data_IF_828758996995
#
_entry.id   IF_828758996995
#
_cell.length_a   1.000
_cell.length_b   1.000
_cell.length_c   1.000
_cell.angle_alpha   90.00
_cell.angle_beta   90.00
_cell.angle_gamma   90.00
#
_symmetry.space_group_name_H-M   'P 1'
#
loop_
_entity.id
_entity.type
_entity.pdbx_description
1 polymer ?
#
# COMPACT_ATOMS: atom_id res chain seq x y z
N UNK A 1 85.98 14.87 -24.48
CA UNK A 1 85.70 15.16 -23.23
C UNK A 1 84.15 15.39 -23.29
N UNK A 2 83.06 14.51 -23.40
CA UNK A 2 81.82 14.24 -23.37
C UNK A 2 81.38 13.96 -22.35
N UNK A 3 80.64 13.93 -21.35
CA UNK A 3 79.85 13.73 -20.38
C UNK A 3 78.47 13.23 -20.95
N UNK A 4 78.12 11.71 -20.90
CA UNK A 4 76.92 11.06 -21.32
C UNK A 4 76.01 11.55 -19.21
N UNK A 5 75.38 12.41 -19.82
CA UNK A 5 73.86 12.59 -18.48
C UNK A 5 72.87 11.14 -18.66
N UNK A 6 72.77 10.67 -17.86
CA UNK A 6 72.27 9.68 -17.86
C UNK A 6 70.90 10.38 -16.85
N UNK A 7 69.52 10.44 -17.56
CA UNK A 7 68.11 11.31 -17.69
C UNK A 7 67.16 9.87 -16.59
N UNK A 8 67.56 10.28 -15.65
CA UNK A 8 66.40 9.04 -14.84
C UNK A 8 64.90 9.42 -15.13
N UNK A 9 64.26 8.61 -15.75
CA UNK A 9 62.77 8.81 -15.93
C UNK A 9 61.94 8.11 -14.74
N UNK A 10 61.26 9.58 -13.80
CA UNK A 10 60.32 8.70 -13.36
C UNK A 10 59.06 8.64 -13.74
N UNK A 11 58.18 7.40 -13.54
CA UNK A 11 57.18 7.37 -14.08
C UNK A 11 56.29 8.13 -13.09
N UNK A 12 55.39 8.75 -13.99
CA UNK A 12 54.44 9.63 -13.33
C UNK A 12 53.29 8.87 -13.03
N UNK A 13 53.04 8.05 -11.87
CA UNK A 13 51.86 7.04 -11.39
C UNK A 13 50.47 8.54 -11.98
N UNK A 14 49.66 8.31 -12.96
CA UNK A 14 48.18 8.64 -13.48
C UNK A 14 47.48 8.54 -11.90
N UNK A 15 47.21 8.85 -10.87
CA UNK A 15 45.94 8.50 -10.00
C UNK A 15 44.77 8.40 -10.92
N UNK A 16 44.02 7.82 -11.22
CA UNK A 16 42.85 7.71 -11.63
C UNK A 16 41.75 8.12 -10.23
N UNK A 17 41.14 9.07 -10.56
CA UNK A 17 40.63 9.04 -9.44
C UNK A 17 39.11 8.82 -10.01
N UNK A 18 38.94 7.47 -9.60
CA UNK A 18 37.43 6.74 -9.64
C UNK A 18 36.44 7.90 -8.69
N UNK A 19 35.48 8.42 -10.12
CA UNK A 19 35.17 9.16 -9.23
C UNK A 19 33.56 8.23 -8.58
N UNK A 20 33.90 7.81 -7.14
CA UNK A 20 32.30 7.14 -7.03
C UNK A 20 31.37 8.07 -7.06
N UNK A 21 30.46 7.40 -7.73
CA UNK A 21 28.93 7.90 -7.91
C UNK A 21 28.68 7.50 -7.07
N UNK A 22 28.09 8.68 -5.88
CA UNK A 22 27.94 8.90 -4.35
C UNK A 22 26.29 7.91 -4.48
N UNK A 23 26.64 6.54 -4.28
CA UNK A 23 25.33 6.00 -4.41
C UNK A 23 24.52 6.96 -3.54
N UNK A 24 23.28 7.14 -3.66
CA UNK A 24 22.51 7.94 -3.14
C UNK A 24 22.14 7.47 -1.62
N UNK A 25 22.48 8.24 -0.61
CA UNK A 25 22.47 7.55 0.76
C UNK A 25 21.16 6.70 1.00
N UNK A 26 20.89 5.74 1.55
CA UNK A 26 19.36 4.77 1.76
C UNK A 26 18.96 5.55 2.61
N UNK A 27 17.70 5.22 2.74
CA UNK A 27 16.35 6.79 3.33
C UNK A 27 17.13 6.53 5.01
N UNK A 28 17.60 7.78 5.42
CA UNK A 28 18.50 8.04 6.82
C UNK A 28 17.29 8.77 7.43
N UNK A 29 16.09 8.37 8.63
CA UNK A 29 16.81 7.42 9.35
C UNK A 29 15.68 7.16 10.91
N UNK A 30 16.14 6.35 11.83
CA UNK A 30 15.47 6.80 12.91
C UNK A 30 13.35 6.08 12.84
N UNK A 31 13.82 4.90 14.15
CA UNK A 31 12.49 3.85 14.09
C UNK A 31 11.21 4.73 14.30
N UNK A 32 10.34 4.46 13.52
CA UNK A 32 9.15 3.73 14.02
C UNK A 32 8.52 5.12 15.50
N UNK A 33 8.51 6.47 14.56
CA UNK A 33 7.83 7.21 15.68
C UNK A 33 5.95 6.94 15.38
N UNK A 34 5.82 6.61 16.73
CA UNK A 34 3.73 7.22 17.06
C UNK A 34 3.23 8.06 15.63
N UNK A 35 2.75 8.13 15.27
CA UNK A 35 1.74 8.39 14.16
C UNK A 35 3.15 9.16 12.87
N UNK A 36 4.13 8.63 12.87
CA UNK A 36 4.84 8.50 11.47
C UNK A 36 3.72 7.25 10.68
N UNK A 37 3.31 7.93 9.43
CA UNK A 37 2.97 7.01 7.85
C UNK A 37 3.94 6.56 7.24
N UNK A 38 3.78 5.06 6.89
CA UNK A 38 4.71 4.81 6.25
C UNK A 38 3.98 4.25 4.84
N UNK A 39 4.97 4.89 3.18
CA UNK A 39 4.50 4.91 1.95
C UNK A 39 5.08 3.69 1.37
N UNK A 40 4.92 2.66 0.63
CA UNK A 40 5.75 1.82 -0.19
C UNK A 40 4.88 1.96 -1.39
N UNK A 41 5.83 1.69 -2.61
CA UNK A 41 4.97 1.82 -3.68
C UNK A 41 6.61 0.52 -4.74
N UNK A 42 6.15 0.39 -5.94
CA UNK A 42 6.55 -0.57 -7.03
C UNK A 42 6.38 -0.07 -8.61
N UNK A 43 7.88 0.42 -8.78
CA UNK A 43 7.96 0.39 -10.43
C UNK A 43 7.55 -0.63 -11.18
N UNK A 44 7.28 -1.77 -10.80
CA UNK A 44 7.48 -3.19 -11.39
C UNK A 44 9.10 -3.58 -11.53
N UNK A 45 10.12 -3.28 -11.23
CA UNK A 45 11.22 -3.43 -11.08
C UNK A 45 12.37 -3.26 -9.88
N UNK A 46 11.29 -2.72 -8.79
CA UNK A 46 12.36 -2.27 -7.10
C UNK A 46 10.70 -2.08 -6.12
N UNK A 47 11.15 -1.68 -5.14
CA UNK A 47 10.19 -1.38 -4.14
C UNK A 47 11.10 -0.44 -3.51
N UNK A 48 10.07 1.07 -3.96
CA UNK A 48 10.45 2.23 -3.31
C UNK A 48 9.62 2.61 -1.70
N UNK A 49 10.35 3.34 -1.19
CA UNK A 49 9.43 3.40 0.84
C UNK A 49 9.77 4.67 0.91
N UNK A 50 8.93 5.74 1.43
CA UNK A 50 9.20 7.01 2.55
C UNK A 50 8.12 7.04 3.19
N UNK A 51 8.67 7.80 4.15
CA UNK A 51 7.78 8.40 5.83
C UNK A 51 7.58 9.24 5.52
N UNK A 52 5.80 9.78 5.73
CA UNK A 52 5.65 11.09 6.18
C UNK A 52 5.41 11.46 7.96
N UNK A 53 6.21 12.17 8.08
CA UNK A 53 6.43 12.11 10.04
C UNK A 53 5.07 12.58 10.20
N UNK A 54 4.93 12.28 11.53
CA UNK A 54 3.91 12.86 12.13
C UNK A 54 3.89 14.87 12.01
N UNK A 55 4.85 15.61 11.98
CA UNK A 55 4.48 16.85 11.65
C UNK A 55 4.16 16.98 10.06
N UNK A 56 3.77 16.14 8.99
CA UNK A 56 4.20 16.02 7.89
C UNK A 56 5.04 16.25 6.87
N UNK A 57 6.16 16.09 7.47
CA UNK A 57 7.37 16.32 6.34
C UNK A 57 7.45 14.90 5.61
N UNK A 58 8.20 14.73 4.86
CA UNK A 58 8.39 13.67 3.97
C UNK A 58 9.54 13.60 3.51
N UNK A 59 9.97 12.00 4.24
CA UNK A 59 11.43 11.85 4.11
C UNK A 59 12.28 11.83 2.46
N UNK A 60 13.09 11.64 2.13
CA UNK A 60 13.63 10.89 0.78
C UNK A 60 13.46 9.70 0.52
N UNK A 61 12.84 9.39 -0.15
CA UNK A 61 12.46 7.51 -1.30
C UNK A 61 14.07 7.02 -0.82
N UNK A 62 13.39 5.73 -0.24
CA UNK A 62 14.85 4.92 -0.07
C UNK A 62 14.27 3.70 -0.92
N UNK A 63 15.21 3.08 -1.58
CA UNK A 63 14.97 1.32 -2.17
C UNK A 63 15.42 0.47 -1.50
N UNK A 64 14.20 -0.75 -1.55
CA UNK A 64 14.24 -2.11 -0.53
C UNK A 64 15.44 -2.97 -1.76
N UNK A 65 15.30 -3.04 -2.64
CA UNK A 65 15.82 -3.26 -4.01
C UNK A 65 15.35 -4.77 -4.41
N UNK A 66 15.59 -5.68 -5.32
CA UNK A 66 16.05 -7.29 -5.27
C UNK A 66 14.54 -8.15 -5.98
N UNK A 67 13.09 -6.95 -6.02
CA UNK A 67 12.11 -7.54 -6.62
C UNK A 67 11.95 -7.13 -7.57
N UNK A 68 11.25 -7.69 -8.85
CA UNK A 68 11.09 -7.58 -10.18
C UNK A 68 9.56 -8.06 -9.86
N UNK A 69 8.56 -7.63 -10.67
CA UNK A 69 6.92 -7.69 -11.44
C UNK A 69 6.50 -8.07 -10.20
N UNK A 70 6.71 -7.15 -9.36
CA UNK A 70 6.12 -6.74 -7.93
C UNK A 70 4.58 -6.43 -8.59
N UNK A 71 3.62 -7.23 -7.74
CA UNK A 71 2.32 -6.83 -8.01
C UNK A 71 1.33 -7.44 -6.42
N UNK A 72 0.16 -6.75 -6.11
CA UNK A 72 -0.58 -6.75 -5.24
C UNK A 72 -0.02 -6.24 -3.76
N UNK A 73 0.79 -5.28 -4.09
CA UNK A 73 1.28 -4.56 -2.73
C UNK A 73 0.85 -4.49 -1.36
N UNK A 74 0.88 -4.84 -0.16
CA UNK A 74 0.09 -4.63 1.01
C UNK A 74 0.69 -3.95 1.86
N UNK A 75 0.66 -3.26 2.89
CA UNK A 75 0.84 -3.45 4.35
C UNK A 75 0.81 -3.30 5.11
N UNK A 76 0.71 -3.42 6.77
CA UNK A 76 0.08 -3.46 7.62
C UNK A 76 1.08 -2.98 9.23
N UNK A 77 1.10 -1.93 10.34
CA UNK A 77 1.58 -2.13 11.60
C UNK A 77 1.17 -2.76 12.27
N UNK A 78 2.34 -3.92 13.02
CA UNK A 78 1.85 -4.73 13.82
C UNK A 78 3.35 -4.87 14.82
N UNK A 79 2.58 -5.00 15.79
CA UNK A 79 3.35 -4.72 17.06
C UNK A 79 4.94 -3.39 17.03
N UNK A 80 4.90 -2.07 16.49
CA UNK A 80 6.12 -0.87 16.23
C UNK A 80 6.86 -1.90 14.92
N UNK A 81 6.33 -2.69 14.52
CA UNK A 81 6.78 -2.91 13.33
C UNK A 81 5.86 -2.68 11.66
N UNK A 82 6.58 -2.46 10.48
CA UNK A 82 5.88 -2.67 9.44
C UNK A 82 5.83 -3.59 8.68
N UNK A 83 4.95 -4.93 8.24
CA UNK A 83 5.21 -5.73 7.43
C UNK A 83 4.50 -5.83 6.21
N UNK A 84 5.09 -5.88 5.47
CA UNK A 84 4.92 -5.32 3.97
C UNK A 84 4.83 -6.82 3.38
N UNK A 85 3.58 -7.38 2.36
CA UNK A 85 3.39 -8.27 1.65
C UNK A 85 2.91 -7.94 -0.12
N UNK A 86 3.80 -8.47 -0.26
CA UNK A 86 3.55 -8.52 -2.31
C UNK A 86 3.91 -9.89 -2.55
N UNK A 87 3.15 -10.48 -3.84
CA UNK A 87 3.41 -10.89 -5.18
C UNK A 87 4.81 -10.23 -5.86
N UNK A 88 5.46 -11.06 -6.08
CA UNK A 88 6.66 -11.16 -7.04
C UNK A 88 7.08 -12.51 -8.11
N UNK A 89 8.07 -12.21 -8.99
CA UNK A 89 7.94 -12.64 -10.30
C UNK A 89 7.47 -14.25 -9.75
N UNK A 90 6.75 -14.72 -10.92
CA UNK A 90 5.92 -16.53 -10.81
C UNK A 90 5.21 -16.41 -9.38
N UNK A 91 4.14 -15.34 -9.07
CA UNK A 91 3.26 -15.33 -7.95
C UNK A 91 4.52 -15.75 -6.98
N UNK A 92 5.37 -15.57 -6.72
CA UNK A 92 5.70 -15.59 -5.25
C UNK A 92 5.40 -14.96 -4.10
N UNK A 93 4.69 -15.06 -3.13
CA UNK A 93 4.72 -14.17 -1.80
C UNK A 93 5.78 -13.75 -1.09
N UNK A 94 6.23 -12.61 -0.85
CA UNK A 94 7.45 -11.88 -0.16
C UNK A 94 6.25 -11.19 0.71
N UNK A 95 7.60 -11.54 2.15
CA UNK A 95 7.64 -10.56 3.66
C UNK A 95 8.02 -9.76 3.35
N UNK A 96 8.47 -8.65 3.74
CA UNK A 96 9.40 -7.66 4.41
C UNK A 96 8.95 -7.22 5.72
N UNK A 97 10.25 -6.86 6.56
CA UNK A 97 9.59 -6.58 8.20
C UNK A 97 10.49 -5.21 8.13
N UNK A 98 9.95 -4.26 8.25
CA UNK A 98 10.56 -2.86 9.00
C UNK A 98 10.61 -2.80 10.17
N UNK A 99 11.87 -2.95 10.86
CA UNK A 99 12.10 -3.44 12.53
C UNK A 99 12.06 -1.68 12.85
N UNK A 100 11.23 -1.70 14.05
CA UNK A 100 11.45 -0.34 15.23
C UNK A 100 12.86 0.32 15.03
N UNK A 101 14.29 0.06 14.52
CA UNK A 101 15.08 0.85 14.49
C UNK A 101 15.16 0.80 13.26
N UNK A 102 14.22 0.91 12.05
CA UNK A 102 14.64 1.58 10.70
C UNK A 102 15.40 0.49 9.96
N UNK A 103 15.49 -1.04 10.33
CA UNK A 103 16.49 -1.93 9.16
C UNK A 103 15.15 -2.78 8.93
N UNK A 104 15.19 -3.07 8.00
CA UNK A 104 14.29 -4.31 6.86
C UNK A 104 15.29 -5.49 6.82
N UNK A 105 14.33 -6.05 7.13
CA UNK A 105 14.35 -7.47 7.50
C UNK A 105 13.48 -8.51 5.75
N UNK A 106 14.14 -8.87 4.86
CA UNK A 106 13.87 -9.02 3.34
C UNK A 106 13.54 -10.89 3.98
N UNK A 107 13.74 -11.16 4.38
CA UNK A 107 13.19 -13.45 4.77
C UNK A 107 12.05 -13.50 5.64
N UNK A 108 11.40 -13.01 5.98
CA UNK A 108 9.95 -12.92 6.68
C UNK A 108 9.31 -14.27 6.16
N UNK A 109 8.52 -15.04 7.23
CA UNK A 109 8.00 -16.00 7.17
C UNK A 109 6.35 -15.46 6.64
N UNK A 110 6.23 -16.33 5.50
CA UNK A 110 4.87 -15.99 4.49
C UNK A 110 4.21 -16.71 4.66
N UNK A 111 2.91 -17.32 4.57
CA UNK A 111 1.86 -17.94 4.25
C UNK A 111 2.49 -19.03 2.61
N UNK A 112 1.85 -19.68 1.80
CA UNK A 112 2.01 -20.15 0.89
C UNK A 112 1.04 -19.49 -0.10
N UNK A 113 1.37 -18.71 -0.94
CA UNK A 113 0.99 -17.63 -1.93
C UNK A 113 0.42 -18.10 -3.53
N UNK A 114 1.10 -19.88 -3.31
CA UNK A 114 -0.23 -20.42 -4.24
C UNK A 114 -1.46 -20.04 -5.31
N UNK A 115 -1.83 -19.57 -5.92
CA UNK A 115 -3.18 -19.04 -6.59
C UNK A 115 -3.56 -17.97 -6.29
N UNK A 116 -2.93 -17.09 -5.46
CA UNK A 116 -3.24 -15.59 -5.17
C UNK A 116 -3.14 -14.53 -6.00
N UNK A 117 -3.88 -13.59 -6.47
CA UNK A 117 -4.88 -13.19 -7.44
C UNK A 117 -4.84 -11.77 -7.25
N UNK A 118 -5.22 -11.71 -5.45
CA UNK A 118 -5.42 -10.28 -5.01
C UNK A 118 -4.78 -10.11 -3.08
N UNK A 119 -4.26 -9.49 -3.10
CA UNK A 119 -3.73 -9.40 -1.77
C UNK A 119 -4.00 -8.19 -0.56
N UNK A 120 -4.66 -8.50 0.54
CA UNK A 120 -4.43 -6.93 1.58
C UNK A 120 -4.54 -7.84 2.98
N UNK A 121 -3.87 -6.94 4.21
CA UNK A 121 -3.11 -7.37 5.23
C UNK A 121 -3.50 -6.36 5.92
N UNK A 122 -4.06 -7.24 7.60
CA UNK A 122 -4.45 -5.89 8.53
C UNK A 122 -4.06 -6.96 10.06
N UNK A 123 -3.46 -5.87 11.12
CA UNK A 123 -3.56 -6.41 12.25
C UNK A 123 -4.88 -6.77 12.85
N UNK A 124 -5.15 -7.88 13.44
CA UNK A 124 -6.29 -8.38 14.03
C UNK A 124 -6.13 -8.82 15.72
N UNK A 125 -6.34 -8.24 16.64
CA UNK A 125 -6.33 -8.58 18.05
C UNK A 125 -4.60 -8.80 18.25
N UNK A 126 -3.92 -8.30 17.65
CA UNK A 126 -2.19 -8.69 17.74
C UNK A 126 -2.22 -9.44 16.79
N UNK A 127 -2.77 -10.00 15.62
CA UNK A 127 -2.33 -11.16 14.94
C UNK A 127 -2.41 -10.56 13.51
N UNK A 128 -0.91 -10.86 12.59
CA UNK A 128 -1.26 -10.12 11.23
C UNK A 128 -1.86 -11.43 10.83
N UNK A 129 -2.73 -10.31 9.99
CA UNK A 129 -3.78 -11.25 9.11
C UNK A 129 -4.17 -11.11 7.52
N UNK A 130 -3.38 -11.86 6.71
CA UNK A 130 -4.08 -11.58 5.35
C UNK A 130 -5.26 -12.12 4.76
N UNK A 131 -5.66 -11.79 3.83
CA UNK A 131 -7.32 -11.69 3.23
C UNK A 131 -6.68 -11.82 1.45
N UNK A 132 -7.12 -12.74 1.43
CA UNK A 132 -6.54 -12.62 -0.20
C UNK A 132 -7.87 -13.31 -1.55
N UNK A 133 -7.76 -13.02 -2.85
CA UNK A 133 -8.54 -13.77 -3.36
C UNK A 133 -7.53 -14.42 -4.10
N UNK A 134 -8.23 -15.95 -3.78
CA UNK A 134 -7.32 -16.95 -4.30
C UNK A 134 -7.93 -18.16 -4.84
N UNK A 135 -7.25 -18.70 -5.43
CA UNK A 135 -8.37 -19.98 -6.29
C UNK A 135 -9.71 -19.91 -7.07
N UNK A 136 -10.31 -18.47 -6.90
CA UNK A 136 -11.84 -18.19 -6.45
C UNK A 136 -12.40 -18.03 -5.93
N UNK A 137 -11.48 -17.88 -4.72
CA UNK A 137 -12.19 -17.49 -3.50
C UNK A 137 -12.13 -16.89 -2.79
N UNK A 138 -12.54 -16.35 -1.87
CA UNK A 138 -12.04 -14.53 -1.24
C UNK A 138 -11.58 -16.09 0.59
N UNK A 139 -10.28 -15.77 0.49
CA UNK A 139 -9.88 -16.38 1.86
C UNK A 139 -9.00 -15.87 2.69
N UNK A 140 -8.71 -15.65 4.07
CA UNK A 140 -7.88 -15.66 4.99
C UNK A 140 -7.38 -16.64 5.80
N UNK A 141 -5.94 -16.05 6.30
CA UNK A 141 -5.34 -16.41 6.84
C UNK A 141 -4.67 -15.55 8.68
N UNK A 142 -3.94 -16.32 8.87
CA UNK A 142 -3.48 -15.54 10.37
C UNK A 142 -1.86 -16.22 10.51
N UNK A 143 -0.94 -15.50 11.09
CA UNK A 143 0.23 -15.94 11.79
C UNK A 143 -0.26 -15.92 12.81
N UNK A 144 0.38 -17.45 13.67
CA UNK A 144 0.32 -17.66 14.71
C UNK A 144 1.16 -16.88 15.43
N UNK A 145 1.32 -16.91 17.23
CA UNK A 145 2.06 -16.90 18.72
C UNK A 145 3.33 -16.90 17.93
N UNK A 146 3.47 -18.07 17.17
CA UNK A 146 5.14 -19.22 16.87
C UNK A 146 5.79 -18.46 15.90
N UNK A 147 4.79 -17.47 14.58
CA UNK A 147 5.76 -16.83 13.52
C UNK A 147 4.90 -18.26 12.66
N UNK A 148 4.91 -19.27 12.56
CA UNK A 148 3.61 -19.82 11.97
C UNK A 148 2.94 -19.51 11.66
N UNK A 149 1.57 -19.19 9.72
CA UNK A 149 0.80 -19.52 9.50
C UNK A 149 -0.21 -20.73 9.80
N UNK A 150 -1.42 -19.65 9.90
CA UNK A 150 -2.32 -20.81 9.74
C UNK A 150 -2.86 -21.29 8.47
N UNK A 151 -3.68 -22.58 8.44
CA UNK A 151 -4.08 -23.12 6.86
C UNK A 151 -5.14 -22.03 6.71
N UNK A 152 -5.07 -21.45 5.24
CA UNK A 152 -6.05 -20.35 4.33
C UNK A 152 -7.83 -21.39 5.09
N UNK A 153 -8.48 -20.04 4.99
CA UNK A 153 -9.87 -20.30 5.36
C UNK A 153 -10.78 -19.43 4.72
N UNK A 154 -11.88 -20.25 4.07
CA UNK A 154 -12.88 -19.63 2.93
C UNK A 154 -13.48 -17.99 4.07
N UNK A 155 -13.14 -16.99 3.40
CA UNK A 155 -14.74 -16.14 3.82
C UNK A 155 -15.71 -16.10 2.94
N UNK A 156 -16.70 -16.37 3.84
CA UNK A 156 -17.91 -16.76 3.55
C UNK A 156 -18.93 -15.61 2.38
N UNK A 157 -18.25 -15.40 1.21
CA UNK A 157 -19.08 -14.60 -0.23
C UNK A 157 -20.55 -15.40 0.14
N UNK A 158 -21.04 -14.14 -0.42
CA UNK A 158 -23.32 -14.81 -0.70
C UNK A 158 -23.35 -15.05 -2.67
N UNK A 159 -22.09 -15.61 -2.54
CA UNK A 159 -22.33 -16.53 -3.94
C UNK A 159 -21.67 -15.34 -5.20
N UNK A 160 -21.31 -14.27 -4.95
CA UNK A 160 -20.78 -13.37 -5.74
C UNK A 160 -19.51 -13.29 -6.25
N UNK A 161 -18.66 -13.39 -7.26
CA UNK A 161 -17.69 -13.53 -7.97
C UNK A 161 -17.00 -12.40 -7.35
N UNK A 162 -15.57 -12.22 -7.06
CA UNK A 162 -14.85 -11.26 -6.00
C UNK A 162 -13.92 -11.35 -6.96
N UNK A 163 -12.78 -9.80 -7.33
CA UNK A 163 -12.29 -9.45 -8.18
C UNK A 163 -11.19 -8.49 -7.51
N UNK A 164 -11.65 -7.76 -6.42
CA UNK A 164 -10.58 -7.24 -5.88
C UNK A 164 -10.81 -7.42 -3.74
N UNK A 165 -10.47 -7.27 -2.95
CA UNK A 165 -10.30 -7.04 -1.79
C UNK A 165 -9.30 -5.94 -1.36
N UNK A 166 -10.13 -5.22 0.43
CA UNK A 166 -9.32 -4.49 1.12
C UNK A 166 -10.37 -5.16 2.67
N UNK A 167 -9.33 -5.07 3.35
CA UNK A 167 -9.45 -5.30 5.01
C UNK A 167 -8.94 -4.29 5.90
N UNK A 168 -9.48 -4.34 7.25
CA UNK A 168 -9.72 -3.51 8.00
C UNK A 168 -9.50 -4.39 9.52
N UNK A 169 -9.49 -3.91 10.93
CA UNK A 169 -9.77 -4.70 11.71
C UNK A 169 -10.54 -3.05 12.18
N UNK A 170 -10.95 -3.67 13.51
CA UNK A 170 -12.34 -2.86 14.65
C UNK A 170 -12.13 -4.04 15.75
N UNK A 171 -11.66 -3.25 16.97
CA UNK A 171 -11.79 -4.33 18.01
C UNK A 171 -11.72 -5.12 17.98
N UNK A 172 -10.74 -5.93 17.54
CA UNK A 172 -10.46 -8.05 17.26
C UNK A 172 -11.43 -8.18 15.93
N UNK A 173 -12.48 -7.71 15.23
CA UNK A 173 -13.35 -8.04 14.25
C UNK A 173 -12.16 -7.35 13.42
N UNK A 174 -12.06 -8.63 12.45
CA UNK A 174 -11.61 -8.41 10.95
C UNK A 174 -13.22 -7.96 9.91
N UNK A 175 -12.83 -6.93 8.90
CA UNK A 175 -13.72 -6.48 8.21
C UNK A 175 -13.13 -7.07 7.14
N UNK A 176 -13.81 -7.36 5.95
CA UNK A 176 -13.54 -7.63 4.56
C UNK A 176 -14.23 -6.87 3.66
N UNK A 177 -13.46 -5.87 3.08
CA UNK A 177 -14.45 -5.27 1.55
C UNK A 177 -14.21 -5.68 0.80
N UNK A 178 -15.22 -6.35 0.41
CA UNK A 178 -15.12 -7.22 -1.23
C UNK A 178 -15.99 -7.00 -2.56
N UNK A 179 -14.84 -5.99 -4.03
CA UNK A 179 -15.31 -5.88 -4.93
C UNK A 179 -16.27 -7.06 -5.66
N UNK A 180 -16.73 -6.95 -5.81
CA UNK A 180 -18.37 -7.92 -7.10
C UNK A 180 -17.13 -7.93 -8.37
N UNK A 181 -17.23 -8.97 -9.13
CA UNK A 181 -17.31 -9.40 -10.06
C UNK A 181 -18.14 -8.76 -11.25
N UNK A 182 -18.61 -7.45 -11.32
CA UNK A 182 -19.31 -6.42 -11.90
C UNK A 182 -18.49 -4.80 -11.72
N UNK A 183 -17.27 -4.90 -10.92
CA UNK A 183 -16.33 -3.89 -10.83
C UNK A 183 -17.45 -2.58 -10.64
N UNK A 184 -18.41 -2.98 -9.73
CA UNK A 184 -18.82 -2.00 -9.13
C UNK A 184 -19.18 -1.75 -7.85
N UNK A 185 -19.90 -3.15 -7.24
CA UNK A 185 -20.03 -3.08 -5.88
C UNK A 185 -19.42 -3.92 -4.70
N UNK A 186 -19.33 -3.47 -3.67
CA UNK A 186 -18.61 -3.81 -2.66
C UNK A 186 -19.62 -4.32 -1.61
N UNK A 187 -19.49 -5.81 -1.00
CA UNK A 187 -20.06 -6.37 -0.03
C UNK A 187 -18.85 -5.86 1.30
N UNK A 188 -19.49 -6.02 2.89
CA UNK A 188 -18.51 -5.85 3.73
C UNK A 188 -18.68 -7.48 4.46
N UNK A 189 -17.82 -8.18 4.94
CA UNK A 189 -18.32 -9.53 6.02
C UNK A 189 -17.18 -9.37 6.87
N UNK A 190 -17.76 -9.28 7.88
CA UNK A 190 -17.36 -8.99 9.57
C UNK A 190 -16.79 -10.43 9.97
N UNK A 191 -15.51 -10.72 10.84
CA UNK A 191 -15.50 -11.87 11.56
C UNK A 191 -15.14 -11.29 13.21
N UNK A 192 -15.93 -11.63 13.73
CA UNK A 192 -16.06 -11.35 15.05
C UNK A 192 -14.46 -11.83 15.97
N UNK A 193 -14.41 -11.29 17.39
CA UNK A 193 -12.96 -12.17 18.10
C UNK A 193 -13.51 -13.85 18.27
N UNK A 194 -14.74 -14.39 17.99
CA UNK A 194 -15.44 -15.52 18.25
C UNK A 194 -15.28 -16.58 17.01
N UNK A 195 -15.01 -16.04 15.81
CA UNK A 195 -14.81 -16.80 14.95
C UNK A 195 -16.15 -16.48 13.77
N UNK A 196 -17.11 -16.08 14.52
CA UNK A 196 -18.13 -16.07 13.66
C UNK A 196 -18.50 -14.90 12.73
N UNK A 197 -18.79 -15.20 11.14
CA UNK A 197 -19.10 -14.06 10.60
C UNK A 197 -20.48 -13.59 9.85
N UNK A 198 -20.50 -12.51 10.10
CA UNK A 198 -21.49 -12.05 9.47
C UNK A 198 -21.06 -11.05 7.75
N UNK A 199 -22.34 -10.66 7.42
CA UNK A 199 -22.74 -9.82 5.91
C UNK A 199 -23.53 -8.79 6.06
N UNK A 200 -23.09 -7.60 5.88
CA UNK A 200 -23.93 -6.30 5.83
C UNK A 200 -24.56 -5.75 4.18
N UNK A 201 -24.51 -6.39 3.52
CA UNK A 201 -24.61 -6.55 2.10
C UNK A 201 -24.33 -5.72 1.24
N UNK A 202 -24.86 -5.58 -0.18
CA UNK A 202 -23.81 -4.78 -1.29
C UNK A 202 -23.85 -3.75 -1.78
N UNK A 203 -23.37 -2.46 -1.73
CA UNK A 203 -23.61 -1.32 -1.74
C UNK A 203 -22.54 -0.95 -2.96
N UNK A 204 -23.04 0.52 -4.25
CA UNK A 204 -22.39 0.46 -4.76
C UNK A 204 -21.03 1.60 -4.84
N UNK A 205 -20.17 1.32 -4.72
CA UNK A 205 -18.69 1.98 -4.52
C UNK A 205 -18.69 2.71 -6.37
N UNK A 206 -19.03 2.41 -7.17
CA UNK A 206 -19.03 3.42 -8.42
C UNK A 206 -20.58 3.88 -8.31
N UNK A 207 -20.26 5.81 -8.09
CA UNK A 207 -22.08 6.01 -8.11
C UNK A 207 -22.74 5.87 -9.55
N UNK A 208 -22.12 5.57 -10.59
CA UNK A 208 -22.41 5.60 -11.94
C UNK A 208 -22.92 4.18 -12.73
N UNK A 209 -23.47 4.29 -13.28
CA UNK A 209 -23.85 2.61 -14.28
C UNK A 209 -22.82 2.56 -15.19
N UNK A 210 -22.32 3.53 -15.54
CA UNK A 210 -20.73 3.65 -16.60
C UNK A 210 -19.37 3.39 -16.20
N UNK A 211 -19.48 3.11 -14.43
CA UNK A 211 -18.15 3.52 -14.23
C UNK A 211 -17.87 1.59 -13.48
N UNK A 212 -16.42 1.19 -13.39
CA UNK A 212 -15.99 0.49 -13.53
C UNK A 212 -14.99 0.70 -12.36
N UNK A 213 -14.36 -0.12 -11.27
CA UNK A 213 -13.49 0.49 -9.96
C UNK A 213 -12.46 -0.82 -10.78
N UNK A 214 -11.20 0.11 -10.41
CA UNK A 214 -9.53 -0.84 -10.92
C UNK A 214 -9.21 -1.06 -9.84
N UNK A 215 -8.86 -0.56 -8.61
CA UNK A 215 -8.16 -1.05 -7.00
C UNK A 215 -9.10 -0.13 -6.15
N UNK A 216 -9.72 -1.33 -4.92
CA UNK A 216 -9.68 -0.52 -3.92
C UNK A 216 -9.04 -0.99 -3.05
N UNK A 217 -9.29 0.54 -1.51
CA UNK A 217 -8.72 -0.05 -0.33
C UNK A 217 -9.53 0.61 0.54
N UNK A 218 -9.22 0.18 1.76
CA UNK A 218 -10.18 0.60 2.89
C UNK A 218 -9.30 0.57 4.02
N UNK A 219 -9.81 1.45 4.87
CA UNK A 219 -9.52 2.03 6.47
C UNK A 219 -10.33 2.38 7.56
N UNK A 220 -10.14 1.52 8.57
CA UNK A 220 -10.95 1.95 9.49
C UNK A 220 -10.23 3.45 10.35
N UNK A 221 -11.22 4.58 10.09
CA UNK A 221 -11.22 5.72 10.96
C UNK A 221 -12.08 5.64 12.13
N UNK A 222 -11.68 5.70 13.21
CA UNK A 222 -12.64 5.64 14.31
C UNK A 222 -13.49 4.59 14.12
N UNK A 223 -14.20 4.76 14.51
CA UNK A 223 -16.00 3.80 13.77
C UNK A 223 -16.54 4.26 12.79
N UNK A 224 -15.86 4.79 11.99
CA UNK A 224 -16.10 4.70 10.31
C UNK A 224 -15.13 3.73 9.75
N UNK A 225 -15.68 3.18 8.42
CA UNK A 225 -15.24 2.24 8.03
C UNK A 225 -14.96 3.13 6.50
N UNK A 226 -13.79 3.62 5.83
CA UNK A 226 -13.22 4.77 4.76
C UNK A 226 -13.43 3.55 3.70
N UNK A 227 -14.10 3.40 2.41
CA UNK A 227 -13.50 2.82 1.43
C UNK A 227 -12.89 4.04 0.05
N UNK A 228 -12.06 4.03 -0.46
CA UNK A 228 -11.43 4.19 -1.69
C UNK A 228 -11.74 3.53 -2.74
N UNK A 229 -11.80 3.87 -3.83
CA UNK A 229 -11.56 3.54 -4.93
C UNK A 229 -10.95 3.99 -6.41
N UNK A 230 -9.81 3.10 -7.06
CA UNK A 230 -9.73 3.98 -8.81
C UNK A 230 -10.92 3.15 -9.57
N UNK A 231 -11.95 4.12 -9.98
CA UNK A 231 -12.83 4.34 -10.79
C UNK A 231 -12.55 4.52 -12.27
N UNK A 232 -13.21 3.98 -13.55
CA UNK A 232 -12.99 4.61 -14.73
C UNK A 232 -14.37 4.06 -15.64
N UNK A 233 -14.45 5.24 -16.71
CA UNK A 233 -15.79 4.60 -17.74
C UNK A 233 -14.54 3.88 -18.84
N UNK A 234 -13.31 3.63 -18.96
CA UNK A 234 -12.92 3.32 -20.35
C UNK A 234 -12.30 4.52 -20.98
N UNK A 235 -12.55 5.76 -20.74
CA UNK A 235 -11.99 6.90 -21.30
C UNK A 235 -11.31 7.67 -20.62
N UNK A 236 -11.67 7.96 -18.64
CA UNK A 236 -11.22 8.71 -17.90
C UNK A 236 -11.32 7.77 -16.90
N UNK A 237 -10.10 7.98 -15.45
CA UNK A 237 -10.02 7.41 -14.12
C UNK A 237 -10.41 8.72 -13.61
N UNK A 238 -10.78 8.27 -12.20
CA UNK A 238 -10.99 9.01 -11.18
C UNK A 238 -11.07 8.61 -9.31
N UNK A 239 -10.39 9.07 -8.48
CA UNK A 239 -10.42 8.69 -7.20
C UNK A 239 -12.07 8.58 -6.83
N UNK A 240 -12.30 7.93 -5.99
CA UNK A 240 -13.75 7.91 -5.40
C UNK A 240 -13.25 7.28 -3.93
N UNK A 241 -14.37 8.30 -3.61
CA UNK A 241 -14.53 7.71 -1.55
C UNK A 241 -16.17 7.40 -1.12
N UNK A 242 -16.19 6.53 -0.08
CA UNK A 242 -17.51 6.30 0.68
C UNK A 242 -17.13 5.76 2.18
N UNK A 243 -18.19 6.11 2.38
CA UNK A 243 -17.72 5.38 4.37
C UNK A 243 -19.20 4.70 4.64
N UNK A 244 -18.94 4.33 5.71
CA UNK A 244 -19.97 3.72 6.53
C UNK A 244 -19.77 3.46 8.15
N UNK A 245 -20.53 4.39 8.82
CA UNK A 245 -20.30 4.44 10.29
C UNK A 245 -20.61 2.69 10.61
N UNK A 246 -20.20 2.51 12.26
CA UNK A 246 -20.44 1.90 12.48
C UNK A 246 -22.19 1.09 12.66
N UNK A 247 -22.67 -0.14 11.96
CA UNK A 247 -24.07 -0.30 12.30
C UNK A 247 -24.93 0.89 11.19
N UNK A 248 -24.06 1.34 10.58
CA UNK A 248 -24.98 2.70 10.05
C UNK A 248 -25.41 1.73 8.05
N UNK A 249 -25.80 2.76 7.96
CA UNK A 249 -26.26 2.56 5.91
C UNK A 249 -24.66 3.43 5.59
N UNK A 250 -24.10 2.51 4.61
CA UNK A 250 -23.25 3.50 3.57
C UNK A 250 -24.12 4.33 3.00
N UNK A 251 -22.73 5.39 3.15
CA UNK A 251 -22.86 6.64 2.46
C UNK A 251 -23.55 6.55 0.94
N UNK A 252 -24.83 7.36 0.30
CA UNK A 252 -25.52 6.96 -0.56
C UNK A 252 -25.30 7.59 -1.92
N UNK A 253 -24.11 8.62 -2.03
CA UNK A 253 -23.79 9.01 -3.01
C UNK A 253 -21.94 8.94 -2.98
N UNK A 254 -20.67 8.05 -3.23
CA UNK A 254 -18.86 8.39 -3.37
C UNK A 254 -19.19 9.61 -4.02
N UNK A 255 -18.04 10.40 -2.82
CA UNK A 255 -17.39 11.35 -3.20
C UNK A 255 -15.82 11.30 -4.31
N UNK A 256 -16.67 12.19 -5.59
CA UNK A 256 -15.17 11.71 -6.71
C UNK A 256 -14.57 13.19 -6.35
N UNK A 257 -13.41 12.83 -5.78
CA UNK A 257 -11.80 13.68 -5.60
C UNK A 257 -11.20 14.22 -6.21
N UNK A 258 -10.92 13.63 -7.64
CA UNK A 258 -10.10 13.86 -8.66
C UNK A 258 -11.01 14.57 -10.02
N UNK A 259 -12.09 14.43 -10.11
CA UNK A 259 -13.10 14.51 -11.28
C UNK A 259 -12.82 13.52 -12.40
N UNK A 260 -13.05 13.43 -13.61
CA UNK A 260 -13.03 12.67 -14.34
C UNK A 260 -11.52 13.07 -15.13
N UNK A 261 -10.06 12.39 -15.00
CA UNK A 261 -9.07 12.42 -15.95
C UNK A 261 -8.94 11.70 -16.75
N UNK A 262 -8.81 12.15 -18.03
CA UNK A 262 -8.40 11.29 -19.14
C UNK A 262 -7.79 9.96 -18.61
N UNK A 263 -7.98 8.55 -19.26
CA UNK A 263 -6.85 7.66 -19.26
C UNK A 263 -5.80 7.72 -19.41
N UNK A 264 -5.52 8.31 -21.11
CA UNK A 264 -4.17 9.05 -21.99
C UNK A 264 -3.87 9.90 -21.34
N UNK A 265 -4.13 10.58 -20.79
CA UNK A 265 -3.51 11.96 -19.82
C UNK A 265 -2.40 11.42 -18.70
N UNK A 266 -1.29 12.10 -18.24
CA UNK A 266 -0.54 12.30 -17.39
C UNK A 266 -1.10 12.35 -16.13
N UNK A 267 -1.57 11.26 -15.24
CA UNK A 267 -1.79 12.10 -13.60
C UNK A 267 -3.64 11.59 -13.82
N UNK A 268 -3.75 10.84 -14.53
CA UNK A 268 -4.66 9.75 -14.27
C UNK A 268 -4.51 8.70 -13.31
N UNK A 269 -5.28 8.61 -12.64
CA UNK A 269 -5.15 7.67 -11.42
C UNK A 269 -5.29 5.64 -11.86
N UNK A 270 -4.49 5.03 -11.24
CA UNK A 270 -4.53 3.33 -11.74
C UNK A 270 -4.52 2.85 -10.11
N UNK A 271 -3.90 3.25 -9.26
CA UNK A 271 -4.29 2.58 -8.07
C UNK A 271 -4.23 3.43 -6.53
N UNK A 272 -5.07 2.72 -5.76
CA UNK A 272 -5.21 4.17 -4.34
C UNK A 272 -4.73 2.56 -3.09
N UNK A 273 -4.28 3.94 -2.14
CA UNK A 273 -3.93 3.28 -0.65
C UNK A 273 -4.56 4.01 0.41
N UNK A 274 -5.30 3.80 1.29
CA UNK A 274 -5.51 4.38 2.46
C UNK A 274 -5.11 4.08 3.70
N UNK A 275 -4.65 4.82 4.75
CA UNK A 275 -4.62 4.54 5.99
C UNK A 275 -4.80 5.47 7.06
N UNK A 276 -5.51 4.70 8.04
CA UNK A 276 -5.82 6.03 9.73
C UNK A 276 -4.71 6.07 9.98
N UNK A 277 -5.14 8.19 10.12
CA UNK A 277 -4.09 8.83 11.28
C UNK A 277 -4.66 10.15 12.05
N UNK A 278 -4.66 9.66 12.98
CA UNK A 278 -5.06 10.56 13.81
C UNK A 278 -6.92 11.36 13.79
N UNK A 279 -7.32 9.92 13.08
CA UNK A 279 -8.86 10.16 13.32
C UNK A 279 -8.84 11.14 11.63
N UNK A 280 -8.10 11.17 11.41
CA UNK A 280 -8.06 11.62 9.51
C UNK A 280 -7.77 10.68 8.71
N UNK A 281 -8.10 10.62 7.39
CA UNK A 281 -7.97 9.40 6.32
C UNK A 281 -6.69 9.99 5.85
N UNK A 282 -5.53 9.42 5.18
CA UNK A 282 -4.35 9.40 4.28
C UNK A 282 -5.07 8.70 3.33
N UNK A 283 -4.55 9.67 2.02
CA UNK A 283 -5.10 8.77 0.89
C UNK A 283 -3.71 9.24 -0.35
N UNK A 284 -3.38 8.30 -0.88
CA UNK A 284 -2.83 8.26 -1.88
C UNK A 284 -2.89 7.54 -3.23
N UNK A 285 -2.92 8.12 -4.46
CA UNK A 285 -3.23 7.05 -5.81
C UNK A 285 -1.87 7.44 -6.34
N UNK A 286 -1.32 6.51 -6.76
CA UNK A 286 -0.27 6.67 -7.91
C UNK A 286 -1.18 6.66 -9.58
N UNK A 287 -0.74 7.67 -10.39
CA UNK A 287 -1.25 7.79 -11.78
C UNK A 287 -0.17 7.18 -12.62
N UNK A 288 -0.66 6.94 -14.20
CA UNK A 288 -0.10 6.24 -15.34
C UNK A 288 1.20 7.02 -15.57
N UNK A 289 1.58 8.18 -15.35
CA UNK A 289 2.86 8.77 -15.52
C UNK A 289 3.65 8.33 -14.49
N UNK A 290 3.32 7.60 -12.98
CA UNK A 290 4.37 7.02 -12.52
C UNK A 290 3.65 8.35 -10.86
N UNK A 291 3.39 9.53 -10.78
CA UNK A 291 3.22 10.50 -9.76
C UNK A 291 2.43 9.11 -8.88
N UNK A 292 3.02 9.85 -7.39
CA UNK A 292 2.14 9.65 -6.46
C UNK A 292 1.32 11.52 -5.96
N UNK A 293 0.18 10.75 -5.80
CA UNK A 293 -0.43 12.36 -5.22
C UNK A 293 -1.48 11.54 -3.85
N UNK A 294 -1.13 12.76 -3.39
CA UNK A 294 -1.05 12.48 -1.73
C UNK A 294 -2.50 13.64 -1.43
N UNK A 295 -3.40 13.47 -0.29
CA UNK A 295 -4.08 14.38 0.45
C UNK A 295 -4.83 13.41 1.75
N UNK A 296 -5.47 14.26 2.31
CA UNK A 296 -5.99 14.01 3.17
C UNK A 296 -7.37 14.49 3.63
N UNK A 297 -7.84 13.45 4.16
CA UNK A 297 -9.39 13.97 5.07
C UNK A 297 -9.41 14.19 6.33
N UNK A 298 -9.86 15.71 6.87
CA UNK A 298 -9.39 16.22 8.11
C UNK A 298 -10.44 14.99 8.77
N UNK A 299 -10.89 15.14 10.01
CA UNK A 299 -11.60 14.76 11.06
C UNK A 299 -12.68 15.71 10.99
N UNK A 300 -13.07 16.82 10.58
CA UNK A 300 -13.98 17.36 9.92
C UNK A 300 -14.75 17.12 8.89
N UNK A 301 -14.37 16.48 7.96
CA UNK A 301 -14.68 15.35 6.85
C UNK A 301 -14.28 16.68 5.73
N UNK A 302 -13.43 17.52 5.92
CA UNK A 302 -12.84 18.45 4.06
C UNK A 302 -11.82 17.48 3.98
N UNK A 303 -11.64 17.65 2.54
CA UNK A 303 -10.49 17.37 2.43
C UNK A 303 -9.65 18.79 1.74
N UNK A 304 -7.80 17.57 1.97
CA UNK A 304 -6.71 19.05 1.51
C UNK A 304 -6.93 18.65 -0.16
N UNK A 305 -6.38 19.21 -0.47
CA UNK A 305 -5.93 19.87 -1.93
C UNK A 305 -4.88 18.75 -1.90
N UNK A 306 -4.91 18.27 -3.54
CA UNK A 306 -3.81 16.94 -3.66
C UNK A 306 -2.79 17.08 -3.90
N UNK A 307 -1.52 16.72 -3.14
CA UNK A 307 -0.19 17.31 -3.73
C UNK A 307 0.91 16.04 -4.06
N UNK A 308 2.04 16.53 -4.67
CA UNK A 308 2.67 15.61 -5.81
C UNK A 308 3.99 15.02 -4.46
N UNK A 309 3.99 13.85 -3.93
CA UNK A 309 4.70 13.07 -2.67
C UNK A 309 6.22 13.50 -3.25
N UNK A 310 6.83 13.49 -4.72
CA UNK A 310 7.56 13.54 -5.40
C UNK A 310 8.33 14.82 -4.84
N UNK A 311 7.78 15.69 -4.98
CA UNK A 311 8.13 17.32 -4.75
C UNK A 311 8.81 17.59 -3.34
N UNK A 312 8.71 16.38 -2.35
CA UNK A 312 8.56 16.88 -0.87
C UNK A 312 9.27 15.58 -0.61
N UNK A 313 9.38 14.52 -1.39
CA UNK A 313 10.37 13.10 -1.15
C UNK A 313 11.08 12.56 -2.21
N UNK A 314 11.40 13.58 -2.86
CA UNK A 314 12.30 13.10 -4.34
C UNK A 314 11.92 12.58 -5.35
N UNK A 315 12.28 11.88 -6.45
CA UNK A 315 11.83 11.37 -7.64
C UNK A 315 11.91 9.69 -7.79
N UNK A 316 10.57 8.92 -7.56
CA UNK A 316 10.81 7.64 -7.78
C UNK A 316 9.35 7.60 -8.87
N UNK A 317 9.65 6.64 -9.68
CA UNK A 317 8.42 6.11 -10.89
C UNK A 317 7.19 5.17 -9.82
N UNK A 318 5.96 5.18 -9.18
CA UNK A 318 5.21 4.73 -8.96
C UNK A 318 4.34 3.53 -9.58
N UNK A 319 3.85 2.66 -8.85
CA UNK A 319 3.16 1.78 -9.56
C UNK A 319 2.07 1.22 -8.64
N UNK A 320 2.16 -0.43 -8.79
CA UNK A 320 1.20 -0.53 -6.48
C UNK A 320 1.76 0.33 -5.32
N UNK A 321 0.97 0.95 -4.43
CA UNK A 321 1.30 1.71 -3.64
C UNK A 321 0.75 1.02 -2.31
N UNK A 322 0.74 1.00 -1.34
CA UNK A 322 0.23 0.70 -0.24
C UNK A 322 0.62 1.66 0.63
N UNK A 323 -0.04 2.02 2.20
CA UNK A 323 0.37 2.54 2.86
C UNK A 323 0.03 2.62 4.91
N UNK A 324 0.84 2.55 5.68
CA UNK A 324 0.86 2.08 7.39
C UNK A 324 0.78 3.17 8.04
N UNK A 325 0.48 3.23 9.02
CA UNK A 325 0.50 3.97 9.65
C UNK A 325 0.73 3.43 11.42
N UNK A 326 1.79 4.16 11.70
CA UNK A 326 1.75 3.57 13.12
C UNK A 326 0.74 4.08 14.57
N UNK A 327 0.19 3.22 14.64
CA UNK A 327 -1.03 4.03 15.85
C UNK A 327 0.07 5.04 16.74
N UNK A 328 -0.96 5.94 17.29
CA UNK A 328 -0.11 6.53 18.43
C UNK A 328 -0.85 5.78 20.11
N UNK A 329 -0.47 5.06 20.69
CA UNK A 329 -0.92 4.16 21.83
C UNK A 329 -1.91 4.25 22.57
#
# INVERSE_FOLDING_TARGET
MLRNKFRMVLPVALAAATAALTMASPAQAAGDNPGDMQLITSDGVDLSHTIRDFWGNWQQFGHLGGYTAVHELTSTYHFGEENAFFLHDNNQLAHLIRHNNGQWNTLASAPDGAGVIQLTSTDVDGHLTLVAVRNGTVQTTRENTDGTWAAWTDVPTDGHGVVDVAAVAEGGTLKVVELDQDFRHIGEFERSPNGTWTSDGWTWIAPDSGMSALSIAAAQVDNTLHVAAVETDGFTNAVYHTVRPDNGQWQTLPGNLTGPISDHTAGAPWYVAVAPWEGALQLVYSANNGDLKHTIRHTDGTWQSWGLVQAAAGNVTAGPVTMATNPLG
#
